data_IF_203414632332
#
_entry.id   IF_203414632332
#
_cell.length_a   1.000
_cell.length_b   1.000
_cell.length_c   1.000
_cell.angle_alpha   90.00
_cell.angle_beta   90.00
_cell.angle_gamma   90.00
#
_symmetry.space_group_name_H-M   'P 1'
#
loop_
_entity.id
_entity.type
_entity.pdbx_description
1 polymer ?
#
# COMPACT_ATOMS: atom_id res chain seq x y z
N UNK A 1 10.04 66.90 -42.01
CA UNK A 1 10.57 66.49 -40.57
C UNK A 1 9.10 65.19 -40.62
N UNK A 2 9.79 63.92 -41.16
CA UNK A 2 8.83 62.87 -41.55
C UNK A 2 8.76 61.96 -39.91
N UNK A 3 7.00 62.72 -39.45
CA UNK A 3 6.86 62.06 -37.81
C UNK A 3 6.68 60.40 -38.80
N UNK A 4 7.55 59.48 -38.52
CA UNK A 4 7.75 58.51 -38.63
C UNK A 4 6.46 57.81 -37.26
N UNK A 5 5.29 57.41 -37.55
CA UNK A 5 3.85 56.56 -36.78
C UNK A 5 4.46 55.42 -36.05
N UNK A 6 5.54 55.85 -34.17
CA UNK A 6 5.51 54.58 -33.99
C UNK A 6 4.63 53.59 -32.95
N UNK A 7 3.11 53.70 -33.90
CA UNK A 7 2.33 52.84 -33.33
C UNK A 7 2.05 51.76 -33.72
N UNK A 8 2.89 51.02 -34.70
CA UNK A 8 2.85 49.61 -35.32
C UNK A 8 3.58 49.10 -34.58
N UNK A 9 4.87 49.41 -33.90
CA UNK A 9 5.86 48.86 -33.82
C UNK A 9 5.44 48.07 -32.37
N UNK A 10 4.69 49.32 -30.97
CA UNK A 10 4.31 48.68 -30.35
C UNK A 10 3.03 47.41 -30.32
N UNK A 11 2.29 47.68 -31.13
CA UNK A 11 0.98 46.58 -31.75
C UNK A 11 1.99 44.97 -31.73
N UNK A 12 2.56 44.99 -32.38
CA UNK A 12 3.90 44.12 -33.08
C UNK A 12 4.40 43.12 -31.53
N UNK A 13 5.05 43.94 -30.73
CA UNK A 13 5.74 43.59 -29.67
C UNK A 13 4.67 42.93 -28.36
N UNK A 14 3.33 43.60 -28.24
CA UNK A 14 2.26 43.07 -27.43
C UNK A 14 1.73 41.67 -28.27
N UNK A 15 1.70 41.34 -29.42
CA UNK A 15 1.47 40.37 -29.83
C UNK A 15 2.52 39.10 -29.56
N UNK A 16 3.20 39.43 -29.79
CA UNK A 16 4.61 38.67 -29.41
C UNK A 16 4.53 37.77 -27.83
N UNK A 17 4.39 39.23 -27.32
CA UNK A 17 4.39 38.52 -25.64
C UNK A 17 3.00 38.18 -25.28
N UNK A 18 1.55 38.14 -26.08
CA UNK A 18 0.95 37.03 -25.69
C UNK A 18 0.84 35.76 -25.98
N UNK A 19 2.11 35.65 -27.30
CA UNK A 19 2.27 34.30 -27.96
C UNK A 19 2.90 33.48 -26.95
N UNK A 20 4.18 34.52 -26.03
CA UNK A 20 5.01 33.78 -24.94
C UNK A 20 4.48 33.56 -24.01
N UNK A 21 3.40 34.11 -23.45
CA UNK A 21 2.26 33.51 -22.16
C UNK A 21 1.79 32.25 -22.79
N UNK A 22 0.90 32.01 -23.82
CA UNK A 22 0.34 31.51 -24.36
C UNK A 22 1.01 30.39 -24.24
N UNK A 23 2.31 29.95 -24.65
CA UNK A 23 3.45 28.68 -24.49
C UNK A 23 3.58 28.65 -23.22
N UNK A 24 4.03 28.96 -22.55
CA UNK A 24 4.48 28.99 -21.11
C UNK A 24 3.14 28.60 -20.25
N UNK A 25 1.89 29.17 -20.74
CA UNK A 25 0.70 28.43 -19.79
C UNK A 25 0.27 27.03 -20.20
N UNK A 26 0.62 26.97 -21.51
CA UNK A 26 0.27 25.73 -21.73
C UNK A 26 1.14 24.55 -21.24
N UNK A 27 2.30 24.91 -21.90
CA UNK A 27 3.66 24.43 -21.03
C UNK A 27 3.41 23.85 -19.57
N UNK A 28 2.71 24.79 -18.62
CA UNK A 28 2.74 24.88 -17.10
C UNK A 28 1.11 23.87 -16.85
N UNK A 29 0.17 23.97 -17.43
CA UNK A 29 -0.80 23.65 -17.98
C UNK A 29 -0.92 21.80 -18.05
N UNK A 30 0.40 21.26 -19.44
CA UNK A 30 0.75 20.07 -20.04
C UNK A 30 1.30 19.71 -18.85
N UNK A 31 2.50 19.80 -18.01
CA UNK A 31 2.95 19.33 -16.95
C UNK A 31 2.43 18.76 -15.68
N UNK A 32 1.34 20.17 -15.63
CA UNK A 32 0.77 19.53 -14.30
C UNK A 32 -0.06 18.90 -14.65
N UNK A 33 -0.95 18.64 -15.70
CA UNK A 33 -1.73 17.48 -16.03
C UNK A 33 -1.00 16.08 -16.39
N UNK A 34 0.62 15.96 -16.71
CA UNK A 34 1.05 14.95 -16.68
C UNK A 34 1.71 14.21 -15.47
N UNK A 35 1.89 15.28 -14.54
CA UNK A 35 2.29 14.86 -12.72
C UNK A 35 1.28 14.40 -12.10
N UNK A 36 0.02 15.13 -12.27
CA UNK A 36 -1.24 14.65 -11.81
C UNK A 36 -2.20 14.19 -12.40
N UNK A 37 -2.22 13.96 -13.08
CA UNK A 37 -3.27 12.98 -14.24
C UNK A 37 -3.68 11.65 -13.77
N UNK A 38 -2.44 11.46 -13.45
CA UNK A 38 -2.66 9.38 -13.14
C UNK A 38 -2.29 9.27 -11.16
N UNK A 39 -3.01 9.09 -10.35
CA UNK A 39 -2.45 8.42 -8.92
C UNK A 39 -1.37 7.43 -9.04
N UNK A 40 -0.25 7.41 -8.93
CA UNK A 40 0.74 6.13 -8.41
C UNK A 40 -0.23 5.44 -7.48
N UNK A 41 -0.09 3.79 -7.97
CA UNK A 41 -0.56 2.82 -7.56
C UNK A 41 0.42 2.52 -6.73
N UNK A 42 0.25 2.89 -5.21
CA UNK A 42 1.29 2.39 -4.23
C UNK A 42 0.81 1.77 -3.00
N UNK A 43 -0.30 0.88 -3.46
CA UNK A 43 -1.09 -0.02 -3.15
C UNK A 43 0.01 -1.54 -2.82
N UNK A 44 0.58 -1.95 -3.51
CA UNK A 44 1.75 -2.79 -3.62
C UNK A 44 2.89 -2.48 -2.46
N UNK A 45 3.41 -1.13 -2.49
CA UNK A 45 4.34 -0.60 -1.47
C UNK A 45 3.64 -0.59 -0.04
N UNK A 46 1.88 -0.33 -0.07
CA UNK A 46 1.63 -0.46 0.99
C UNK A 46 1.62 -1.73 2.08
N UNK A 47 0.83 -2.40 0.94
CA UNK A 47 0.92 -4.02 1.45
C UNK A 47 2.24 -4.33 1.90
N UNK A 48 3.60 -4.23 0.83
CA UNK A 48 4.93 -4.75 1.96
C UNK A 48 4.68 -4.24 3.02
N UNK A 49 4.90 -2.67 2.92
CA UNK A 49 5.14 -2.12 4.27
C UNK A 49 4.14 -2.56 5.75
N UNK A 50 2.67 -2.85 5.33
CA UNK A 50 2.42 -3.65 6.54
C UNK A 50 2.41 -4.98 6.42
N UNK A 51 2.71 -5.55 5.58
CA UNK A 51 3.65 -7.08 5.97
C UNK A 51 4.98 -6.92 6.98
N UNK A 52 5.96 -6.08 6.19
CA UNK A 52 6.90 -6.11 7.09
C UNK A 52 6.51 -5.61 8.62
N UNK A 53 6.01 -4.35 8.92
CA UNK A 53 5.33 -3.32 10.56
C UNK A 53 5.18 -5.42 11.09
N UNK A 54 3.76 -6.13 10.85
CA UNK A 54 3.55 -7.05 11.08
C UNK A 54 4.36 -7.83 11.23
N UNK A 55 5.52 -8.63 10.50
CA UNK A 55 6.74 -9.36 10.82
C UNK A 55 7.53 -8.97 12.30
N UNK A 56 7.76 -7.53 11.79
CA UNK A 56 8.86 -6.66 12.57
C UNK A 56 7.43 -6.94 14.45
N UNK A 57 6.18 -6.60 14.39
CA UNK A 57 5.70 -6.87 15.95
C UNK A 57 5.70 -8.03 16.12
N UNK A 58 5.57 -9.52 15.27
CA UNK A 58 5.51 -10.83 15.71
C UNK A 58 7.18 -10.79 15.74
N UNK A 59 7.85 -11.26 15.78
CA UNK A 59 9.24 -11.43 15.56
C UNK A 59 10.56 -9.99 15.24
N UNK A 60 10.71 -9.30 16.79
CA UNK A 60 11.36 -8.26 16.51
C UNK A 60 13.03 -9.10 16.77
N UNK A 61 13.67 -8.31 15.82
CA UNK A 61 14.98 -8.36 15.38
C UNK A 61 15.23 -10.23 15.53
N UNK A 62 14.26 -11.03 14.57
CA UNK A 62 14.51 -12.73 13.94
C UNK A 62 14.07 -13.05 15.04
N UNK A 63 13.61 -12.93 16.75
CA UNK A 63 12.92 -13.60 17.68
C UNK A 63 11.94 -13.74 18.05
N UNK A 64 10.89 -14.39 18.34
CA UNK A 64 9.31 -14.80 18.25
C UNK A 64 9.29 -13.81 19.41
N UNK A 65 8.37 -13.07 20.11
CA UNK A 65 7.77 -12.18 20.71
C UNK A 65 7.45 -12.82 21.82
N UNK A 66 7.49 -12.83 22.69
CA UNK A 66 6.97 -13.15 23.98
C UNK A 66 5.39 -13.24 24.19
N UNK A 67 4.92 -12.06 23.64
CA UNK A 67 3.60 -11.84 23.17
C UNK A 67 3.04 -12.52 22.49
N UNK A 68 3.71 -13.44 21.62
CA UNK A 68 2.76 -14.10 20.49
C UNK A 68 3.14 -15.60 21.04
N UNK A 69 3.78 -16.09 21.59
CA UNK A 69 4.51 -17.48 22.02
C UNK A 69 5.22 -17.56 23.56
N UNK A 70 4.11 -17.99 24.47
CA UNK A 70 4.68 -18.37 25.92
C UNK A 70 4.54 -19.59 26.59
N UNK A 71 6.09 -20.02 27.12
CA UNK A 71 5.46 -21.52 27.68
C UNK A 71 5.00 -22.68 26.64
N UNK A 72 5.44 -22.81 25.33
CA UNK A 72 5.11 -23.39 24.66
C UNK A 72 3.98 -23.74 24.10
N UNK A 73 3.17 -22.90 23.76
CA UNK A 73 1.99 -22.37 23.44
C UNK A 73 1.35 -20.87 22.75
N UNK A 74 1.19 -20.59 21.63
CA UNK A 74 0.35 -19.40 21.15
C UNK A 74 -0.72 -19.11 21.83
N UNK A 75 -0.32 -17.46 21.94
CA UNK A 75 -1.50 -17.00 23.34
C UNK A 75 -3.09 -16.19 22.19
N UNK A 76 -3.73 -17.09 22.60
CA UNK A 76 -5.12 -16.78 21.96
C UNK A 76 -5.34 -15.62 22.35
N UNK A 77 -4.73 -14.46 23.18
CA UNK A 77 -4.98 -13.02 23.65
C UNK A 77 -4.32 -12.12 22.48
N UNK A 78 -3.02 -12.97 22.23
CA UNK A 78 -2.45 -12.12 21.36
C UNK A 78 -2.83 -12.22 19.55
N UNK A 79 -4.01 -13.33 19.56
CA UNK A 79 -4.72 -13.33 18.15
C UNK A 79 -6.04 -12.45 18.33
N UNK A 80 -6.74 -12.46 19.35
CA UNK A 80 -8.03 -11.29 19.88
C UNK A 80 -7.90 -9.77 19.97
N UNK A 81 -6.77 -9.92 20.82
CA UNK A 81 -6.22 -7.85 20.50
C UNK A 81 -4.80 -8.37 19.00
N UNK A 82 -4.59 -8.75 18.05
CA UNK A 82 -3.68 -8.70 17.28
C UNK A 82 -3.16 -7.15 16.41
N UNK A 83 -4.44 -6.45 16.53
CA UNK A 83 -4.65 -5.26 15.51
C UNK A 83 -4.08 -4.39 16.90
N UNK A 84 -4.45 -4.11 18.13
CA UNK A 84 -3.94 -3.21 19.12
C UNK A 84 -2.50 -4.06 19.81
N UNK A 85 -2.20 -4.71 19.52
CA UNK A 85 -0.84 -5.24 20.26
C UNK A 85 0.26 -4.96 19.07
N UNK A 86 0.11 -5.04 17.72
CA UNK A 86 0.22 -4.55 16.52
C UNK A 86 0.77 -3.38 16.63
N UNK A 87 -0.17 -2.41 17.68
CA UNK A 87 -0.38 -0.81 16.94
C UNK A 87 -0.74 -0.53 15.61
N UNK A 88 -1.65 -1.48 14.81
CA UNK A 88 -2.47 -1.71 13.65
C UNK A 88 -3.63 -1.07 13.80
N UNK A 89 -4.17 -0.21 12.58
CA UNK A 89 -5.68 0.51 12.53
C UNK A 89 -5.67 0.24 11.32
N UNK A 90 -7.17 -0.53 10.73
CA UNK A 90 -7.43 -0.47 9.88
C UNK A 90 -8.64 -0.01 9.22
N UNK A 91 -9.35 1.18 10.47
CA UNK A 91 -9.88 2.28 10.13
C UNK A 91 -10.01 2.99 8.96
N UNK A 92 -11.18 2.85 7.77
CA UNK A 92 -11.71 3.79 6.60
C UNK A 92 -11.94 5.29 7.53
N UNK A 93 -11.29 6.24 6.94
CA UNK A 93 -11.32 7.86 6.84
C UNK A 93 -13.80 7.97 6.89
N UNK A 94 -13.96 6.83 6.45
CA UNK A 94 -15.49 7.09 6.34
C UNK A 94 -16.01 5.62 7.09
N UNK A 95 -16.92 5.85 7.87
CA UNK A 95 -17.81 4.34 8.80
C UNK A 95 -18.48 3.69 7.78
N UNK A 96 -19.05 3.89 6.94
CA UNK A 96 -19.36 3.37 6.22
C UNK A 96 -18.89 2.37 4.45
N UNK A 97 -17.20 2.76 4.51
CA UNK A 97 -16.66 1.92 3.78
C UNK A 97 -15.68 0.74 4.49
N UNK A 98 -16.03 -0.49 4.01
CA UNK A 98 -15.62 -1.55 4.25
C UNK A 98 -13.91 -1.55 4.61
N UNK A 99 -13.51 -2.40 5.74
CA UNK A 99 -11.98 -1.86 5.91
C UNK A 99 -11.05 -2.26 4.82
N UNK A 100 -9.81 -1.17 4.68
CA UNK A 100 -9.19 -0.82 3.60
C UNK A 100 -8.02 -2.04 3.48
N UNK A 101 -7.83 -2.98 4.24
CA UNK A 101 -6.88 -3.98 4.52
C UNK A 101 -7.16 -5.08 4.94
N UNK A 102 -6.81 -5.74 4.66
CA UNK A 102 -6.69 -7.48 5.29
C UNK A 102 -5.26 -8.06 5.24
N UNK A 103 -4.92 -8.35 7.17
CA UNK A 103 -3.60 -9.53 7.12
C UNK A 103 -4.04 -10.82 7.37
N UNK A 104 -3.41 -12.15 6.92
CA UNK A 104 -3.22 -12.90 7.14
C UNK A 104 -2.19 -13.45 7.89
N UNK A 105 -1.60 -14.17 9.11
CA UNK A 105 -0.68 -14.69 9.14
C UNK A 105 -0.62 -16.08 9.96
N UNK A 106 -0.02 -16.40 9.11
CA UNK A 106 0.42 -18.42 9.07
C UNK A 106 1.39 -18.88 9.99
N UNK A 107 1.35 -19.98 11.09
CA UNK A 107 2.61 -20.42 11.72
C UNK A 107 2.43 -21.29 11.55
N UNK A 108 3.42 -22.07 11.15
CA UNK A 108 3.48 -23.72 10.66
C UNK A 108 5.12 -24.28 11.61
N UNK A 109 4.94 -25.63 12.20
CA UNK A 109 5.71 -25.83 12.65
C UNK A 109 6.83 -27.02 11.95
N UNK A 110 7.15 -26.64 10.47
CA UNK A 110 8.06 -27.29 9.82
C UNK A 110 8.09 -25.96 8.44
N UNK A 111 8.82 -26.92 7.64
CA UNK A 111 8.87 -25.91 5.95
C UNK A 111 7.95 -26.88 5.36
N UNK A 112 7.12 -27.87 5.40
CA UNK A 112 6.31 -28.51 5.01
C UNK A 112 4.84 -27.69 5.14
N UNK A 113 4.56 -26.88 4.33
CA UNK A 113 3.02 -26.05 4.46
C UNK A 113 1.89 -26.73 4.48
N UNK A 114 1.78 -27.71 5.35
CA UNK A 114 0.14 -28.07 5.21
C UNK A 114 -0.86 -27.87 6.18
N UNK A 115 -0.45 -27.71 7.21
CA UNK A 115 -1.38 -27.09 8.56
C UNK A 115 -0.87 -26.55 9.09
N UNK A 116 -1.61 -25.02 9.19
CA UNK A 116 -0.95 -23.92 10.00
C UNK A 116 -0.79 -24.24 11.69
N UNK A 117 -0.88 -24.29 12.36
CA UNK A 117 -0.21 -24.60 13.92
C UNK A 117 -1.40 -23.60 14.42
N UNK A 118 -0.72 -22.09 13.87
CA UNK A 118 -1.71 -20.88 14.41
C UNK A 118 -1.77 -20.15 13.39
N UNK A 119 -3.30 -19.28 13.36
CA UNK A 119 -3.60 -18.50 12.40
C UNK A 119 -4.25 -17.30 13.04
N UNK A 120 -3.99 -15.89 12.63
CA UNK A 120 -4.40 -14.84 12.84
C UNK A 120 -5.08 -14.18 11.14
N UNK A 121 -5.75 -13.64 11.54
CA UNK A 121 -6.40 -12.90 10.18
C UNK A 121 -7.55 -11.53 10.82
N UNK A 122 -7.24 -10.62 10.32
CA UNK A 122 -7.78 -9.60 10.32
C UNK A 122 -8.08 -8.38 9.47
N UNK A 123 -9.11 -7.91 9.17
CA UNK A 123 -9.83 -7.05 7.82
C UNK A 123 -10.98 -7.52 6.98
N UNK A 124 -11.01 -7.36 5.63
CA UNK A 124 -11.84 -8.08 4.63
C UNK A 124 -11.12 -9.37 4.36
N UNK A 125 -12.23 -10.37 4.55
CA UNK A 125 -11.73 -11.67 3.81
C UNK A 125 -11.90 -11.91 2.70
N UNK A 126 -13.10 -10.88 1.94
CA UNK A 126 -13.72 -11.01 0.52
C UNK A 126 -12.83 -11.04 -0.82
N UNK A 127 -11.66 -10.23 0.01
CA UNK A 127 -10.56 -10.22 -1.43
C UNK A 127 -9.47 -11.04 -1.55
N UNK A 128 -9.57 -12.06 -1.09
CA UNK A 128 -9.20 -13.55 -0.91
C UNK A 128 -8.55 -14.43 -2.42
N UNK A 129 -9.83 -13.84 -2.95
CA UNK A 129 -10.31 -14.72 -4.75
C UNK A 129 -9.41 -13.38 -5.61
N UNK A 130 -9.21 -11.96 -5.20
CA UNK A 130 -8.66 -11.24 -5.93
C UNK A 130 -7.15 -11.24 -6.45
N UNK A 131 -6.47 -12.30 -5.58
CA UNK A 131 -4.84 -12.38 -5.52
C UNK A 131 -4.26 -13.26 -6.36
N UNK A 132 -5.92 -14.13 -6.50
CA UNK A 132 -5.49 -15.51 -7.70
C UNK A 132 -5.71 -14.77 -8.98
N UNK A 133 -5.87 -13.64 -9.30
CA UNK A 133 -6.06 -12.99 -10.81
C UNK A 133 -5.12 -12.07 -10.92
N UNK A 134 -5.04 -12.37 -12.22
CA UNK A 134 -3.49 -11.75 -13.10
C UNK A 134 -3.73 -10.48 -12.82
N UNK A 135 -3.03 -9.58 -12.21
CA UNK A 135 -2.87 -7.57 -11.50
C UNK A 135 -2.90 -6.91 -12.62
N UNK A 136 -2.01 -7.64 -13.84
CA UNK A 136 -1.96 -6.97 -15.05
C UNK A 136 -3.03 -6.45 -16.03
N UNK A 137 -4.19 -7.57 -15.65
CA UNK A 137 -5.59 -7.63 -16.52
C UNK A 137 -6.52 -7.04 -15.93
N UNK A 138 -6.46 -5.93 -14.36
CA UNK A 138 -7.58 -5.84 -13.76
C UNK A 138 -6.76 -4.87 -12.92
N UNK A 139 -6.66 -3.82 -13.13
CA UNK A 139 -6.11 -2.44 -12.14
C UNK A 139 -7.03 -2.09 -11.03
N UNK A 140 -8.29 -2.52 -11.13
CA UNK A 140 -9.12 -2.49 -9.69
C UNK A 140 -9.06 -3.15 -9.31
N UNK A 141 -8.19 -4.61 -8.91
CA UNK A 141 -8.67 -5.29 -7.86
C UNK A 141 -7.77 -5.37 -6.36
N UNK A 142 -7.90 -5.50 -5.37
CA UNK A 142 -7.11 -5.59 -4.80
C UNK A 142 -5.47 -6.33 -5.04
N UNK A 143 -4.39 -5.16 -4.25
CA UNK A 143 -2.86 -6.15 -4.34
C UNK A 143 -2.62 -6.39 -3.41
N UNK A 144 -2.33 -8.10 -3.79
CA UNK A 144 -1.57 -8.79 -2.66
C UNK A 144 -0.25 -9.02 -2.62
N UNK A 145 0.29 -9.19 -1.17
CA UNK A 145 1.69 -9.45 -1.09
C UNK A 145 2.09 -10.34 -0.09
N UNK A 146 2.49 -11.70 -0.36
CA UNK A 146 3.13 -12.43 0.33
C UNK A 146 4.28 -12.60 0.72
N UNK A 147 4.71 -12.23 2.33
CA UNK A 147 6.08 -12.68 2.74
C UNK A 147 6.19 -13.94 3.89
N UNK A 148 7.40 -14.52 3.57
CA UNK A 148 7.45 -15.67 4.39
C UNK A 148 9.25 -15.29 5.41
N UNK A 149 8.88 -15.52 6.65
CA UNK A 149 10.28 -15.94 7.33
C UNK A 149 10.54 -17.42 7.87
N UNK A 150 11.25 -17.29 8.40
CA UNK A 150 11.87 -18.33 9.86
C UNK A 150 11.84 -17.62 11.02
N UNK A 151 11.58 -18.99 12.10
CA UNK A 151 11.96 -17.93 13.55
C UNK A 151 11.85 -19.00 14.38
N UNK A 152 13.18 -19.22 15.01
CA UNK A 152 13.49 -20.19 15.95
C UNK A 152 12.82 -19.97 17.35
N UNK A 153 12.21 -21.15 18.23
CA UNK A 153 11.59 -21.20 19.25
C UNK A 153 12.13 -22.38 19.99
N UNK A 154 13.09 -22.04 20.97
CA UNK A 154 13.66 -22.97 22.23
C UNK A 154 13.78 -24.45 21.37
N UNK A 155 14.67 -24.44 19.94
CA UNK A 155 14.99 -25.30 18.93
C UNK A 155 13.77 -25.94 17.76
N UNK A 156 12.92 -25.09 18.15
CA UNK A 156 11.71 -25.53 16.97
C UNK A 156 11.93 -24.10 16.14
N UNK A 157 11.88 -24.71 14.42
CA UNK A 157 11.62 -24.01 13.63
C UNK A 157 10.18 -23.42 13.06
N UNK A 158 9.47 -22.11 13.55
CA UNK A 158 8.91 -22.03 12.86
C UNK A 158 9.06 -21.22 11.29
N UNK A 159 8.02 -21.66 10.28
CA UNK A 159 7.80 -20.97 9.38
C UNK A 159 6.99 -19.93 9.09
N UNK A 160 6.68 -18.65 9.15
CA UNK A 160 5.79 -17.41 9.17
C UNK A 160 5.57 -17.03 7.60
N UNK A 161 4.07 -17.37 7.64
CA UNK A 161 3.69 -16.81 6.12
C UNK A 161 2.73 -15.69 6.36
N UNK A 162 2.87 -14.31 6.14
CA UNK A 162 1.61 -13.11 6.10
C UNK A 162 1.52 -12.96 4.45
N UNK A 163 -0.04 -12.38 4.65
CA UNK A 163 -0.51 -12.48 3.97
C UNK A 163 -0.95 -11.12 3.67
N UNK A 164 -0.74 -9.91 3.02
CA UNK A 164 -1.54 -8.67 3.13
C UNK A 164 -1.84 -8.16 1.84
N UNK A 165 -3.01 -7.43 2.38
CA UNK A 165 -4.07 -6.79 1.33
C UNK A 165 -4.49 -5.33 1.18
N UNK A 166 -4.38 -4.93 0.12
CA UNK A 166 -5.01 -3.18 0.32
C UNK A 166 -5.67 -3.07 -0.87
N UNK A 167 -6.90 -2.83 -0.82
CA UNK A 167 -8.43 -2.85 -1.21
C UNK A 167 -8.76 -1.03 -1.98
N UNK A 168 -7.77 -0.22 -1.28
CA UNK A 168 -7.68 1.56 -1.84
C UNK A 168 -7.76 1.88 -3.53
N UNK A 169 -8.37 0.64 -3.84
CA UNK A 169 -8.83 1.22 -5.57
C UNK A 169 -8.97 2.67 -5.63
N UNK A 170 -10.16 3.35 -5.42
CA UNK A 170 -10.82 4.31 -5.74
C UNK A 170 -10.04 5.75 -5.26
N UNK A 171 -8.82 5.52 -4.19
CA UNK A 171 -8.12 6.62 -4.28
C UNK A 171 -6.55 6.52 -5.06
N UNK A 172 -6.42 5.23 -5.65
CA UNK A 172 -5.00 4.71 -6.15
C UNK A 172 -4.84 4.51 -7.91
N UNK A 173 -6.46 4.68 -8.22
CA UNK A 173 -6.68 4.04 -9.58
C UNK A 173 -7.73 5.04 -10.17
N UNK A 174 -7.29 5.98 -10.73
CA UNK A 174 -8.20 6.52 -12.21
C UNK A 174 -8.24 5.91 -13.35
#
# INVERSE_FOLDING_TARGET
>A
MILQDKRGEEKMISIYWFIILLLVTTGIIVMVNLFYGSPYDVREIEANILAEDVANCISPAGNLSSEVYMNGVFREDFRDFFLEKCNLTFDSSNPFEDTQYYVEVNFYKSIVLKDPDFTISEGNPNWKPDCELNPKKHKNLVRCVEKQFYVNVKGDIYTVKILSMVGKTEQNVK
#
